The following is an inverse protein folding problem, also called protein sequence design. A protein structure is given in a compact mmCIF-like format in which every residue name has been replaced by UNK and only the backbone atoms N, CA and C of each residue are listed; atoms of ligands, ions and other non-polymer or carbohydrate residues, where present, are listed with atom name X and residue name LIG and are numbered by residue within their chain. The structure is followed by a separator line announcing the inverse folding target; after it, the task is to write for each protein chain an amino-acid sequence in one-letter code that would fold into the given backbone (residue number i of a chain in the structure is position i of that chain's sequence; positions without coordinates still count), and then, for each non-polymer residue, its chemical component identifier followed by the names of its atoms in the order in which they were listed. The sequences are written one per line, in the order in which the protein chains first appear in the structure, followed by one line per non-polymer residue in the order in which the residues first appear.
data_IF_148180767452
#
_entry.id   IF_148180767452
#
_cell.length_a   1.000
_cell.length_b   1.000
_cell.length_c   1.000
_cell.angle_alpha   90.00
_cell.angle_beta   90.00
_cell.angle_gamma   90.00
#
_symmetry.space_group_name_H-M   'P 1'
#
loop_
_entity.id
_entity.type
_entity.pdbx_description
1 polymer ?
#
# COMPACT_ATOMS: atom_id res chain seq x y z
N UNK A 1 13.23 1.29 21.23
CA UNK A 1 12.03 0.48 21.39
C UNK A 1 12.75 -0.84 20.95
N UNK A 2 11.75 -1.62 21.32
CA UNK A 2 12.07 -2.97 21.15
C UNK A 2 12.05 -3.79 19.51
N UNK A 3 12.94 -4.26 18.75
CA UNK A 3 12.54 -4.66 17.34
C UNK A 3 11.19 -5.02 17.23
N UNK A 4 10.80 -5.61 18.29
CA UNK A 4 9.03 -6.12 17.54
C UNK A 4 8.09 -5.46 17.79
N UNK A 5 8.05 -3.83 18.86
CA UNK A 5 7.01 -3.10 18.29
C UNK A 5 7.31 -2.03 17.20
N UNK A 6 8.65 -1.75 16.76
CA UNK A 6 8.58 -1.18 15.38
C UNK A 6 8.09 -2.35 14.29
N UNK A 7 8.49 -3.79 14.16
CA UNK A 7 7.95 -4.35 13.10
C UNK A 7 6.67 -4.41 13.39
N UNK A 8 5.71 -4.36 14.20
CA UNK A 8 4.49 -3.81 14.53
C UNK A 8 4.00 -2.90 14.28
N UNK A 9 4.16 -2.04 14.27
CA UNK A 9 4.50 -0.32 14.15
C UNK A 9 4.27 -0.56 12.65
N UNK A 10 5.45 -0.85 11.81
CA UNK A 10 5.45 -1.15 10.48
C UNK A 10 4.30 -1.76 9.93
N UNK A 11 4.24 -3.38 10.31
CA UNK A 11 2.88 -4.10 9.80
C UNK A 11 2.07 -3.48 9.89
N UNK A 12 1.11 -2.62 10.89
CA UNK A 12 0.09 -2.19 11.20
C UNK A 12 -0.38 -0.84 10.40
N UNK A 13 0.92 0.21 9.63
CA UNK A 13 0.96 1.22 9.08
C UNK A 13 0.68 0.49 7.44
N UNK A 14 1.02 -0.43 7.08
CA UNK A 14 1.13 -1.12 6.02
C UNK A 14 -0.29 -1.72 5.67
N UNK A 15 -0.26 -2.84 6.42
CA UNK A 15 -1.46 -3.29 6.76
C UNK A 15 -2.95 -2.05 6.77
N UNK A 16 -3.00 -0.83 7.22
CA UNK A 16 -3.81 0.46 7.24
C UNK A 16 -4.49 0.89 6.26
N UNK A 17 -2.91 0.98 5.21
CA UNK A 17 -3.28 1.20 3.83
C UNK A 17 -3.58 0.21 2.83
N UNK A 18 -3.25 -1.42 2.90
CA UNK A 18 -3.71 -1.92 2.13
C UNK A 18 -4.79 -2.57 2.16
N UNK A 19 -5.79 -2.89 2.98
CA UNK A 19 -7.43 -3.18 3.59
C UNK A 19 -7.91 -1.86 2.69
N UNK A 20 -8.07 -1.01 2.94
CA UNK A 20 -8.52 0.46 1.95
C UNK A 20 -8.42 -0.33 0.32
N UNK A 21 -7.19 -0.24 0.10
CA UNK A 21 -7.03 -0.38 -1.04
C UNK A 21 -7.32 -1.68 -2.00
N UNK A 22 -7.23 -2.82 -0.94
CA UNK A 22 -8.15 -4.23 -1.28
C UNK A 22 -9.36 -3.94 -1.79
N UNK A 23 -10.30 -3.11 -0.35
CA UNK A 23 -11.61 -2.93 -0.71
C UNK A 23 -11.84 -2.38 -2.03
N UNK A 24 -11.30 -1.27 -2.27
CA UNK A 24 -11.52 0.07 -2.83
C UNK A 24 -11.24 -0.86 -4.72
N UNK A 25 -10.45 -1.69 -4.74
CA UNK A 25 -9.86 -2.24 -5.91
C UNK A 25 -11.02 -3.27 -5.87
N UNK A 26 -11.27 -4.45 -5.04
CA UNK A 26 -12.56 -5.31 -5.37
C UNK A 26 -13.91 -4.81 -5.72
N UNK A 27 -14.55 -3.43 -4.38
CA UNK A 27 -15.77 -2.79 -5.78
C UNK A 27 -15.77 -2.39 -6.62
N UNK A 28 -14.74 -2.08 -7.06
CA UNK A 28 -14.57 -1.15 -8.43
C UNK A 28 -14.72 -2.20 -9.30
N UNK A 29 -14.02 -3.27 -8.99
CA UNK A 29 -14.08 -5.01 -10.10
C UNK A 29 -15.51 -5.07 -10.07
N UNK A 30 -15.82 -5.24 -9.03
CA UNK A 30 -17.46 -5.80 -8.57
C UNK A 30 -18.13 -5.09 -9.31
N UNK A 31 -18.64 -3.83 -9.40
CA UNK A 31 -19.38 -3.06 -9.81
C UNK A 31 -18.74 -2.39 -11.48
N UNK A 32 -18.13 -2.99 -11.58
CA UNK A 32 -17.25 -2.09 -13.67
C UNK A 32 -17.86 -4.00 -13.98
N UNK A 33 -18.56 -4.63 -13.62
CA UNK A 33 -18.40 -5.94 -14.20
C UNK A 33 -20.47 -6.28 -13.79
N UNK A 34 -21.03 -5.81 -12.21
CA UNK A 34 -21.77 -6.27 -11.90
C UNK A 34 -22.98 -4.67 -11.76
N UNK A 35 -23.16 -4.17 -12.32
CA UNK A 35 -23.73 -2.74 -12.07
C UNK A 35 -25.69 -2.86 -11.95
N UNK A 36 -25.76 -3.09 -11.01
CA UNK A 36 -27.63 -2.66 -10.96
C UNK A 36 -28.28 -1.25 -10.55
N UNK A 37 -27.70 -0.58 -11.37
CA UNK A 37 -27.93 1.06 -11.14
C UNK A 37 -28.34 1.47 -12.62
N UNK A 38 -27.32 0.78 -13.74
CA UNK A 38 -27.38 0.98 -15.13
C UNK A 38 -26.08 2.20 -15.03
N UNK A 39 -25.69 2.21 -16.67
CA UNK A 39 -24.37 2.79 -17.07
C UNK A 39 -25.01 4.54 -17.64
N UNK A 40 -24.59 5.11 -16.78
CA UNK A 40 -24.56 6.89 -17.00
C UNK A 40 -23.19 6.95 -17.73
N UNK A 41 -22.58 7.21 -19.07
CA UNK A 41 -21.31 7.59 -19.55
C UNK A 41 -20.59 8.13 -18.38
N UNK A 42 -21.35 9.84 -18.38
CA UNK A 42 -20.44 10.85 -17.59
C UNK A 42 -20.38 10.59 -16.25
N UNK A 43 -21.76 10.27 -15.54
CA UNK A 43 -21.33 9.86 -13.85
C UNK A 43 -20.61 8.94 -13.57
N UNK A 44 -20.90 7.60 -14.14
CA UNK A 44 -20.52 6.42 -14.20
C UNK A 44 -18.54 6.47 -14.12
N UNK A 45 -18.13 7.20 -15.93
CA UNK A 45 -16.92 7.60 -15.66
C UNK A 45 -16.10 8.80 -15.10
N UNK A 46 -17.10 9.82 -14.38
CA UNK A 46 -16.52 10.79 -13.24
C UNK A 46 -15.59 9.65 -12.17
N UNK A 47 -17.40 9.24 -11.57
CA UNK A 47 -17.17 7.82 -10.42
C UNK A 47 -16.08 6.93 -10.21
N UNK A 48 -15.76 6.48 -11.76
CA UNK A 48 -14.55 5.31 -11.62
C UNK A 48 -13.11 6.36 -11.60
N UNK A 49 -13.22 7.54 -12.15
CA UNK A 49 -12.28 8.52 -12.46
C UNK A 49 -11.22 8.43 -11.40
N UNK A 50 -12.78 9.03 -10.22
CA UNK A 50 -12.31 9.71 -8.84
C UNK A 50 -11.54 8.47 -8.01
N UNK A 51 -12.46 7.52 -8.11
CA UNK A 51 -11.76 6.17 -7.33
C UNK A 51 -10.63 5.34 -7.57
N UNK A 52 -10.17 5.25 -9.11
CA UNK A 52 -9.08 4.55 -9.76
C UNK A 52 -8.03 6.08 -9.32
N UNK A 53 -8.06 7.40 -9.39
CA UNK A 53 -7.28 8.30 -8.79
C UNK A 53 -6.89 7.83 -7.68
N UNK A 54 -7.77 7.75 -6.77
CA UNK A 54 -7.56 7.40 -5.11
C UNK A 54 -6.75 6.32 -5.36
N UNK A 55 -7.57 5.00 -5.82
CA UNK A 55 -6.24 3.80 -5.74
C UNK A 55 -5.06 3.76 -6.00
N UNK A 56 -4.91 4.49 -7.15
CA UNK A 56 -3.67 5.04 -7.95
C UNK A 56 -2.70 5.47 -6.44
N UNK A 57 -2.85 6.60 -6.45
CA UNK A 57 -2.35 7.41 -5.30
C UNK A 57 -1.85 6.77 -3.85
N UNK A 58 -2.95 6.41 -2.95
CA UNK A 58 -2.98 5.34 -2.21
C UNK A 58 -1.92 3.85 -2.33
N UNK A 59 -2.35 3.57 -3.60
CA UNK A 59 -1.14 2.45 -4.01
C UNK A 59 0.11 2.72 -4.33
N UNK A 60 0.57 4.20 -4.48
CA UNK A 60 1.97 4.37 -4.81
C UNK A 60 2.71 5.06 -3.91
N UNK A 61 1.56 5.85 -2.39
CA UNK A 61 2.14 5.99 -1.55
C UNK A 61 3.14 4.49 -0.37
N UNK A 62 2.06 3.92 -0.49
CA UNK A 62 1.94 2.49 0.02
C UNK A 62 2.93 1.97 -0.07
N UNK A 63 3.67 1.33 -1.77
CA UNK A 63 4.36 1.21 -2.40
C UNK A 63 6.29 1.84 -1.74
N UNK A 64 5.63 3.35 -1.90
CA UNK A 64 6.93 4.18 -1.79
C UNK A 64 7.30 4.04 -0.29
N UNK A 65 6.00 4.18 0.64
CA UNK A 65 6.71 3.62 1.81
C UNK A 65 7.21 2.34 2.18
N UNK A 66 6.57 1.32 1.31
CA UNK A 66 7.46 -0.01 1.67
C UNK A 66 8.72 -0.10 1.05
N UNK A 67 9.23 0.25 0.21
CA UNK A 67 10.32 0.61 -0.14
C UNK A 67 11.71 1.15 0.16
N UNK A 68 10.99 2.59 1.10
CA UNK A 68 11.77 3.15 2.11
C UNK A 68 12.31 2.21 3.05
N UNK A 69 11.41 1.65 3.85
CA UNK A 69 12.00 0.95 5.12
C UNK A 69 12.56 -0.57 4.37
N UNK A 70 12.40 -1.14 3.21
CA UNK A 70 13.17 -2.32 2.72
C UNK A 70 14.61 -1.72 2.61
N UNK A 71 14.88 -0.64 2.18
CA UNK A 71 16.41 0.31 2.04
C UNK A 71 17.16 0.10 3.71
N UNK A 72 16.14 0.90 4.00
CA UNK A 72 16.83 1.16 5.91
C UNK A 72 16.98 0.11 6.25
N UNK A 73 16.61 -1.47 6.59
CA UNK A 73 16.51 -2.48 6.78
C UNK A 73 18.01 -3.31 6.22
N UNK A 74 17.93 -3.15 5.15
CA UNK A 74 19.49 -3.47 4.12
C UNK A 74 20.80 -3.14 4.66
N UNK A 75 20.55 -1.53 4.97
CA UNK A 75 21.35 -0.63 5.48
C UNK A 75 22.28 -0.80 6.65
N UNK A 76 21.36 -0.97 7.71
CA UNK A 76 21.88 -1.56 9.02
C UNK A 76 22.23 -3.08 8.97
N UNK A 77 21.59 -4.03 8.35
CA UNK A 77 22.35 -5.28 8.37
C UNK A 77 23.72 -5.45 7.73
N UNK A 78 23.79 -4.99 6.62
CA UNK A 78 25.26 -4.28 6.24
C UNK A 78 26.54 -3.58 7.14
N UNK A 79 26.05 -2.83 7.55
CA UNK A 79 26.72 -2.56 8.64
C UNK A 79 27.09 -3.13 10.19
N UNK A 80 26.13 -4.28 10.87
CA UNK A 80 26.14 -5.11 11.80
C UNK A 80 26.99 -6.41 10.88
N UNK A 81 27.17 -6.13 9.69
CA UNK A 81 27.82 -7.19 9.41
C UNK A 81 29.65 -7.54 9.18
N UNK A 82 29.60 -5.72 8.53
CA UNK A 82 31.07 -5.05 8.32
C UNK A 82 31.51 -5.44 9.98
N UNK A 83 30.85 -4.68 10.94
CA UNK A 83 31.81 -4.91 11.91
C UNK A 83 32.00 -6.30 13.06
N UNK A 84 30.85 -6.82 12.79
CA UNK A 84 31.14 -8.70 13.02
C UNK A 84 32.08 -9.32 12.58
N UNK A 85 32.71 -8.72 11.14
CA UNK A 85 33.94 -9.42 10.31
C UNK A 85 34.86 -8.55 10.74
N UNK A 86 35.52 -8.30 11.25
CA UNK A 86 36.48 -6.74 11.77
C UNK A 86 36.84 -7.09 13.42
N UNK A 87 36.02 -8.33 13.75
CA UNK A 87 36.74 -8.53 15.36
C UNK A 87 36.85 -10.32 15.10
#
# INVERSE_FOLDING_TARGET
MSRRAFDAEITLDLAVNLIPLAIMVFFVALFAVFNPWGIEPLQSTIQFAILLSMIATLGFVTYYAARVIERDDRTYHDTTTIDQKKD
#
